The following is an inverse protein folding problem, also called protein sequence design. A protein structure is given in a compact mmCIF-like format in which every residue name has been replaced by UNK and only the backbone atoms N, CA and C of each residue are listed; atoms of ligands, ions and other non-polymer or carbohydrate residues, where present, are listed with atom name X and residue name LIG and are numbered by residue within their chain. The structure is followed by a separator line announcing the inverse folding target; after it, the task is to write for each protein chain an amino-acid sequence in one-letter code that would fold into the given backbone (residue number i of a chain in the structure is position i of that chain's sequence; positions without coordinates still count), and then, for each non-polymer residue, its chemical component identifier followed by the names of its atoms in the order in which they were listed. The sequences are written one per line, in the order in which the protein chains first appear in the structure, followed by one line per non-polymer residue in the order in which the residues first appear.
data_IF_652467772950
#
_entry.id   IF_652467772950
#
_cell.length_a   1.000
_cell.length_b   1.000
_cell.length_c   1.000
_cell.angle_alpha   90.00
_cell.angle_beta   90.00
_cell.angle_gamma   90.00
#
_symmetry.space_group_name_H-M   'P 1'
#
loop_
_entity.id
_entity.type
_entity.pdbx_description
1 polymer ?
#
# COMPACT_ATOMS: atom_id res chain seq x y z
N UNK A 1 -43.48 32.79 -11.08
CA UNK A 1 -42.22 32.11 -11.99
C UNK A 1 -41.53 30.93 -11.68
N UNK A 2 -41.75 30.15 -12.07
CA UNK A 2 -40.66 29.04 -12.43
C UNK A 2 -39.17 28.90 -12.49
N UNK A 3 -38.44 28.23 -11.78
CA UNK A 3 -36.99 27.57 -11.93
C UNK A 3 -37.15 26.10 -11.63
N UNK A 4 -37.37 25.46 -12.49
CA UNK A 4 -37.16 24.19 -12.48
C UNK A 4 -35.87 23.82 -12.30
N UNK A 5 -35.01 22.70 -11.57
CA UNK A 5 -34.54 21.55 -12.21
C UNK A 5 -32.75 21.83 -11.51
N UNK A 6 -32.22 21.41 -11.26
CA UNK A 6 -30.69 21.08 -10.82
C UNK A 6 -30.76 20.07 -9.55
N UNK A 7 -31.05 18.88 -9.17
CA UNK A 7 -31.19 17.70 -8.57
C UNK A 7 -29.19 17.57 -8.82
N UNK A 8 -28.25 18.53 -8.52
CA UNK A 8 -27.12 17.59 -8.30
C UNK A 8 -26.86 17.61 -6.87
N UNK A 9 -27.19 16.17 -6.08
CA UNK A 9 -26.65 15.75 -5.30
C UNK A 9 -25.44 15.36 -5.54
N UNK A 10 -24.03 16.18 -5.73
CA UNK A 10 -23.27 15.48 -5.65
C UNK A 10 -21.92 14.81 -4.21
N UNK A 11 -22.59 13.99 -3.89
CA UNK A 11 -22.13 13.13 -2.70
C UNK A 11 -20.77 13.73 -2.70
N UNK A 12 -20.62 14.28 -1.67
CA UNK A 12 -19.32 15.09 -0.79
C UNK A 12 -18.64 13.25 -0.20
N UNK A 13 -17.96 13.03 -1.00
CA UNK A 13 -17.09 11.54 -0.81
C UNK A 13 -15.72 12.25 0.28
N UNK A 14 -15.30 11.78 1.39
CA UNK A 14 -14.20 11.96 2.27
C UNK A 14 -13.27 11.70 1.06
N UNK A 15 -12.01 12.12 1.65
CA UNK A 15 -11.13 11.84 0.96
C UNK A 15 -10.35 10.53 1.95
N UNK A 16 -10.04 9.73 1.41
CA UNK A 16 -9.11 8.63 1.92
C UNK A 16 -8.42 8.27 1.24
N UNK A 17 -6.93 7.81 1.48
CA UNK A 17 -5.87 6.76 0.57
C UNK A 17 -5.05 5.99 1.67
N UNK A 18 -4.92 5.31 0.87
CA UNK A 18 -4.40 3.94 1.49
C UNK A 18 -3.44 3.39 0.87
N UNK A 19 -1.99 2.96 1.37
CA UNK A 19 -1.26 3.15 0.90
C UNK A 19 -0.43 1.55 2.14
N UNK A 20 -0.64 0.69 1.72
CA UNK A 20 -0.45 -0.88 2.27
C UNK A 20 1.08 -1.21 1.95
N UNK A 21 2.10 -0.41 1.36
CA UNK A 21 3.27 -0.86 1.04
C UNK A 21 4.41 -0.23 2.10
N UNK A 22 3.88 1.02 2.28
CA UNK A 22 4.57 2.06 3.23
C UNK A 22 3.70 1.76 4.94
N UNK A 23 3.01 1.19 4.65
CA UNK A 23 1.94 0.93 6.31
C UNK A 23 1.46 1.78 6.83
N UNK A 24 0.89 3.04 6.33
CA UNK A 24 0.23 4.27 5.96
C UNK A 24 -1.40 4.21 5.80
N UNK A 25 -2.27 4.90 6.16
CA UNK A 25 -3.23 5.31 5.41
C UNK A 25 -3.61 7.18 6.17
N UNK A 26 -4.61 7.60 5.22
CA UNK A 26 -4.91 8.83 5.34
C UNK A 26 -6.49 8.98 5.03
N UNK A 27 -6.89 10.09 5.81
CA UNK A 27 -8.43 10.13 5.62
C UNK A 27 -8.67 11.75 6.11
N UNK A 28 -9.76 12.35 6.09
CA UNK A 28 -10.26 13.56 6.80
C UNK A 28 -10.66 13.65 7.86
N UNK A 29 -10.44 14.12 9.28
CA UNK A 29 -11.14 13.88 10.65
C UNK A 29 -12.20 15.02 10.64
N UNK A 30 -12.62 15.89 9.88
CA UNK A 30 -13.53 16.95 9.82
C UNK A 30 -14.46 16.77 8.42
N UNK A 31 -15.34 17.59 8.46
CA UNK A 31 -15.92 18.10 6.93
C UNK A 31 -14.79 19.07 6.33
N UNK A 32 -14.58 19.62 6.84
CA UNK A 32 -13.21 20.78 6.43
C UNK A 32 -12.06 19.71 5.91
N UNK A 33 -11.74 19.67 4.47
CA UNK A 33 -11.36 19.25 3.99
C UNK A 33 -9.69 19.58 3.46
N UNK A 34 -9.15 20.72 4.39
CA UNK A 34 -7.59 21.61 4.60
C UNK A 34 -7.32 20.58 5.20
N UNK A 35 -7.04 19.70 5.68
CA UNK A 35 -6.08 18.80 6.04
C UNK A 35 -6.42 17.28 6.32
N UNK A 36 -5.50 16.66 5.76
CA UNK A 36 -5.77 15.12 5.73
C UNK A 36 -4.53 14.63 6.98
N UNK A 37 -5.25 14.09 7.84
CA UNK A 37 -4.56 12.91 9.28
C UNK A 37 -3.73 12.04 8.39
N UNK A 38 -2.56 12.09 8.15
CA UNK A 38 -1.47 10.40 8.42
C UNK A 38 -1.71 9.90 9.00
N UNK A 39 -2.39 8.27 9.50
CA UNK A 39 -2.32 7.36 10.53
C UNK A 39 -1.55 5.61 10.11
N UNK A 40 -0.65 5.10 10.96
CA UNK A 40 -0.41 3.88 10.86
C UNK A 40 -1.74 3.30 10.67
N UNK A 41 -0.80 1.87 9.56
CA UNK A 41 -1.97 1.12 8.96
C UNK A 41 -2.31 0.06 10.31
N UNK A 42 -2.09 -0.29 11.51
CA UNK A 42 -2.77 -0.80 12.70
C UNK A 42 -3.84 -0.33 13.25
N UNK A 43 -4.24 1.11 12.39
CA UNK A 43 -5.65 1.86 13.03
C UNK A 43 -6.69 1.83 12.44
N UNK A 44 -6.53 0.91 11.11
CA UNK A 44 -7.89 0.65 9.89
C UNK A 44 -8.35 -0.56 10.61
N UNK A 45 -9.76 -0.84 10.56
CA UNK A 45 -10.32 -1.38 10.85
C UNK A 45 -9.82 -2.03 12.62
N UNK A 46 -9.39 -1.16 13.28
CA UNK A 46 -9.61 -1.35 14.86
C UNK A 46 -10.60 -1.57 15.65
N UNK A 47 -12.29 -1.10 15.15
CA UNK A 47 -12.71 -0.66 15.93
C UNK A 47 -13.09 0.27 16.45
N UNK A 48 -12.38 1.39 15.98
CA UNK A 48 -12.20 2.75 16.79
C UNK A 48 -12.63 3.77 15.04
N UNK A 49 -13.76 4.58 15.37
CA UNK A 49 -13.60 5.59 13.74
C UNK A 49 -12.77 6.71 14.53
N UNK A 50 -11.44 6.64 13.52
CA UNK A 50 -10.35 7.86 13.49
C UNK A 50 -10.83 8.95 12.42
N UNK A 51 -11.46 8.22 11.34
CA UNK A 51 -12.01 9.10 9.68
C UNK A 51 -12.81 9.80 10.07
N UNK A 52 -13.47 10.91 9.77
CA UNK A 52 -14.63 12.00 9.87
C UNK A 52 -15.96 11.24 9.40
N UNK A 53 -16.37 10.58 8.51
CA UNK A 53 -17.38 9.36 8.85
C UNK A 53 -16.94 7.69 8.91
N UNK A 54 -16.20 7.74 9.64
CA UNK A 54 -15.50 6.22 9.90
C UNK A 54 -15.09 5.43 8.95
N UNK A 55 -14.34 6.01 7.49
CA UNK A 55 -13.93 5.66 7.01
C UNK A 55 -13.01 3.97 6.42
N UNK A 56 -12.27 4.69 7.81
CA UNK A 56 -11.00 3.57 8.16
C UNK A 56 -12.03 2.25 9.16
N UNK A 57 -12.95 2.57 9.08
CA UNK A 57 -13.75 0.79 9.63
C UNK A 57 -14.75 0.70 8.98
N UNK A 58 -15.40 1.06 7.52
CA UNK A 58 -15.79 0.49 6.37
C UNK A 58 -15.64 -0.80 5.98
N UNK A 59 -16.01 -2.05 6.46
CA UNK A 59 -16.46 -3.45 5.65
C UNK A 59 -16.62 -3.76 4.68
N UNK A 60 -17.33 -2.78 3.63
CA UNK A 60 -17.95 -3.05 2.40
C UNK A 60 -16.28 -2.40 1.36
N UNK A 61 -15.97 -1.65 1.55
CA UNK A 61 -15.05 -0.85 1.06
C UNK A 61 -13.66 -1.83 1.59
N UNK A 62 -12.75 -1.48 2.83
CA UNK A 62 -11.60 -2.03 3.12
C UNK A 62 -11.62 -2.97 3.33
N UNK A 63 -13.07 -4.37 3.36
CA UNK A 63 -12.43 -5.65 3.25
C UNK A 63 -12.49 -5.88 4.80
N UNK A 64 -12.56 -5.02 5.84
CA UNK A 64 -12.04 -5.09 7.14
C UNK A 64 -12.67 -6.83 7.48
N UNK A 65 -11.73 -7.66 8.48
CA UNK A 65 -12.09 -9.01 8.54
C UNK A 65 -11.53 -9.52 10.13
N UNK A 66 -12.01 -9.84 10.49
CA UNK A 66 -11.81 -10.26 12.05
C UNK A 66 -10.64 -11.60 11.99
N UNK A 67 -10.92 -12.67 10.98
CA UNK A 67 -10.66 -13.94 10.60
C UNK A 67 -9.46 -13.19 10.23
N UNK A 68 -7.98 -13.11 10.44
CA UNK A 68 -6.74 -12.79 9.31
C UNK A 68 -6.56 -14.79 9.75
N UNK A 69 -6.18 -15.79 8.91
CA UNK A 69 -5.74 -16.93 8.49
C UNK A 69 -6.43 -17.96 9.64
N UNK A 70 -7.50 -17.88 9.30
CA UNK A 70 -9.02 -18.87 9.49
C UNK A 70 -8.39 -20.14 10.59
N UNK A 71 -7.16 -20.69 10.62
CA UNK A 71 -6.80 -21.99 11.31
C UNK A 71 -6.09 -21.75 12.33
N UNK A 72 -5.67 -20.65 12.46
CA UNK A 72 -4.26 -20.40 13.44
C UNK A 72 -4.61 -19.47 14.39
N UNK A 73 -5.80 -18.52 14.36
CA UNK A 73 -6.48 -17.31 15.15
C UNK A 73 -5.44 -16.26 15.50
N UNK A 74 -4.84 -16.13 14.10
CA UNK A 74 -3.70 -14.80 14.41
C UNK A 74 -4.22 -13.90 13.75
N UNK A 75 -3.47 -12.76 15.07
CA UNK A 75 -3.82 -11.20 15.13
C UNK A 75 -2.68 -10.58 14.71
N UNK A 76 -2.32 -10.01 13.69
CA UNK A 76 -2.15 -8.96 13.42
C UNK A 76 -1.23 -8.05 14.45
N UNK A 77 -0.32 -8.06 15.15
CA UNK A 77 0.44 -7.61 16.12
C UNK A 77 0.43 -6.03 15.60
N UNK A 78 1.45 -5.64 14.69
CA UNK A 78 1.56 -4.04 14.12
C UNK A 78 1.18 -4.10 12.40
N UNK A 79 0.01 -4.15 12.60
CA UNK A 79 -0.67 -4.21 11.41
C UNK A 79 -2.20 -4.42 11.45
N UNK A 80 -2.97 -4.66 9.74
CA UNK A 80 -4.49 -4.23 10.12
C UNK A 80 -5.00 -5.50 9.28
N UNK A 81 -6.43 -6.53 9.35
CA UNK A 81 -6.59 -7.62 8.95
C UNK A 81 -7.49 -6.94 7.76
N UNK A 82 -7.06 -7.45 6.81
CA UNK A 82 -7.72 -6.61 4.88
C UNK A 82 -8.05 -8.49 3.93
N UNK A 83 -8.93 -8.27 3.99
CA UNK A 83 -8.93 -9.49 2.83
C UNK A 83 -8.48 -10.74 3.71
N UNK A 84 -8.68 -11.35 4.87
CA UNK A 84 -8.20 -12.20 5.42
C UNK A 84 -6.68 -12.63 5.63
N UNK A 85 -6.20 -11.44 5.25
CA UNK A 85 -4.32 -11.28 5.18
C UNK A 85 -4.09 -9.92 6.25
N UNK A 86 -2.67 -10.22 6.91
CA UNK A 86 -2.57 -8.73 7.89
C UNK A 86 -1.48 -8.58 6.32
N UNK A 87 -1.54 -6.70 6.93
CA UNK A 87 -1.07 -6.06 6.13
C UNK A 87 -0.49 -5.25 7.25
N UNK A 88 1.30 -4.95 7.34
CA UNK A 88 2.07 -4.56 8.03
C UNK A 88 2.22 -2.93 8.20
N UNK A 89 1.87 -2.50 9.56
CA UNK A 89 2.96 -1.03 9.47
C UNK A 89 4.44 -1.11 9.12
N UNK A 90 4.36 0.38 9.29
CA UNK A 90 5.78 0.50 8.44
C UNK A 90 7.02 -0.10 9.05
N UNK A 91 8.19 -0.50 8.51
CA UNK A 91 9.13 -1.48 9.27
C UNK A 91 8.61 -2.76 10.01
N UNK A 92 7.85 -3.27 9.79
CA UNK A 92 7.37 -5.33 10.10
C UNK A 92 7.21 -5.61 8.78
N UNK A 93 7.02 -6.96 9.51
CA UNK A 93 6.97 -8.21 8.21
C UNK A 93 6.54 -9.21 9.37
N UNK A 94 6.68 -10.44 8.77
CA UNK A 94 6.05 -11.39 9.24
C UNK A 94 4.88 -11.83 9.08
N UNK A 95 3.99 -13.35 8.76
CA UNK A 95 2.85 -13.54 9.07
C UNK A 95 1.96 -13.27 10.12
N UNK A 96 1.99 -12.34 11.09
CA UNK A 96 1.50 -11.90 11.96
C UNK A 96 1.78 -10.13 12.30
N UNK A 97 2.90 -9.97 11.44
CA UNK A 97 3.56 -8.40 11.85
C UNK A 97 4.30 -8.31 13.56
N UNK A 98 4.94 -9.60 13.35
CA UNK A 98 5.76 -10.01 14.86
C UNK A 98 7.05 -8.98 14.71
N UNK A 99 7.68 -9.37 13.12
CA UNK A 99 9.05 -9.08 12.92
C UNK A 99 9.12 -7.84 12.51
N UNK A 100 10.40 -7.24 12.92
CA UNK A 100 10.45 -6.17 12.60
C UNK A 100 11.34 -6.13 11.22
N UNK A 101 10.97 -5.81 10.19
CA UNK A 101 11.42 -5.61 9.13
C UNK A 101 11.31 -4.16 7.71
N UNK A 102 12.58 -3.60 7.80
CA UNK A 102 12.05 -2.23 7.17
C UNK A 102 12.48 -2.58 5.64
N UNK A 103 11.30 -2.22 4.66
CA UNK A 103 11.36 -2.55 3.25
C UNK A 103 12.78 -1.49 2.79
N UNK A 104 13.96 -2.18 2.43
CA UNK A 104 14.67 -1.20 2.10
C UNK A 104 15.10 -1.11 0.21
N UNK A 105 13.39 -1.33 -0.31
CA UNK A 105 12.99 -1.10 -1.58
C UNK A 105 12.65 0.47 -1.51
N UNK A 106 12.54 0.80 -0.28
CA UNK A 106 12.29 2.49 -0.44
C UNK A 106 13.32 3.64 -0.75
N UNK A 107 14.76 2.92 -0.57
CA UNK A 107 15.18 3.89 -0.45
C UNK A 107 16.49 3.42 -2.11
N UNK A 108 15.33 2.58 -3.02
CA UNK A 108 15.96 2.20 -4.50
C UNK A 108 17.55 1.56 -4.22
N UNK A 109 17.93 0.69 -3.93
CA UNK A 109 19.12 0.12 -3.92
C UNK A 109 19.45 -0.57 -4.80
N UNK A 110 18.71 -0.81 -5.73
CA UNK A 110 18.75 -1.73 -6.93
C UNK A 110 19.21 -0.67 -8.11
N UNK A 111 19.90 -1.23 -9.12
CA UNK A 111 20.10 -0.81 -10.90
C UNK A 111 19.26 -0.26 -11.31
N UNK A 112 18.90 0.80 -12.01
CA UNK A 112 17.97 1.54 -12.79
C UNK A 112 17.23 0.52 -13.27
N UNK A 113 17.82 -0.29 -13.58
CA UNK A 113 17.48 -1.57 -14.67
C UNK A 113 17.01 -2.73 -14.00
N UNK A 114 16.60 -2.97 -12.49
CA UNK A 114 16.38 -3.61 -11.74
C UNK A 114 15.13 -3.80 -10.83
N UNK A 115 14.18 -4.72 -10.81
CA UNK A 115 12.93 -5.12 -9.80
C UNK A 115 13.85 -4.79 -8.54
N UNK A 116 13.77 -4.25 -7.18
CA UNK A 116 13.60 -4.20 -6.00
C UNK A 116 12.45 -5.69 -5.39
N UNK A 117 12.49 -6.40 -4.67
CA UNK A 117 11.60 -7.00 -3.92
C UNK A 117 12.32 -7.09 -2.53
N UNK A 118 10.89 -6.82 -1.94
CA UNK A 118 11.40 -6.60 -0.37
C UNK A 118 11.20 -8.16 0.36
N UNK A 119 12.49 -8.53 1.33
CA UNK A 119 11.88 -9.94 1.90
C UNK A 119 12.00 -9.33 3.56
N UNK A 120 11.80 -10.80 4.08
CA UNK A 120 11.80 -10.67 5.68
C UNK A 120 13.46 -10.82 6.06
N UNK A 121 13.36 -9.66 7.14
CA UNK A 121 14.69 -9.51 7.38
C UNK A 121 15.92 -8.91 6.11
N UNK A 122 15.70 -8.41 4.64
CA UNK A 122 16.37 -8.52 3.74
C UNK A 122 15.42 -8.02 2.35
N UNK A 123 16.57 -7.74 0.84
CA UNK A 123 15.93 -7.32 -0.32
C UNK A 123 16.64 -7.95 -1.04
N UNK A 124 16.01 -8.47 -2.40
CA UNK A 124 16.95 -8.62 -3.52
C UNK A 124 16.74 -8.01 -4.72
N UNK A 125 17.50 -8.03 -5.45
CA UNK A 125 17.35 -6.98 -7.09
C UNK A 125 17.63 -7.54 -7.75
N UNK A 126 16.48 -7.91 -8.98
CA UNK A 126 16.61 -8.79 -10.17
C UNK A 126 16.47 -7.82 -11.54
N UNK A 127 17.50 -8.00 -12.37
CA UNK A 127 17.43 -7.47 -13.73
C UNK A 127 15.80 -7.56 -14.14
N UNK A 128 15.38 -6.59 -15.08
CA UNK A 128 14.55 -6.18 -15.83
C UNK A 128 14.66 -7.72 -17.17
N UNK A 129 13.32 -7.98 -17.79
CA UNK A 129 13.82 -8.67 -18.82
C UNK A 129 14.55 -8.17 -20.10
N UNK A 130 15.70 -9.31 -20.56
CA UNK A 130 16.40 -8.19 -21.39
C UNK A 130 17.60 -8.05 -20.92
N UNK A 131 17.70 -7.78 -20.15
CA UNK A 131 19.16 -7.41 -18.80
C UNK A 131 19.67 -8.33 -18.46
N UNK A 132 21.47 -8.65 -18.04
CA UNK A 132 21.79 -9.64 -17.50
C UNK A 132 22.97 -9.01 -16.03
N UNK A 133 22.89 -9.64 -15.44
CA UNK A 133 23.47 -9.43 -14.00
C UNK A 133 22.95 -9.48 -12.74
N UNK A 134 23.41 -9.04 -11.36
CA UNK A 134 22.91 -9.29 -10.14
C UNK A 134 22.12 -8.41 -9.83
N UNK A 135 21.46 -7.73 -11.07
CA UNK A 135 20.60 -6.66 -10.23
C UNK A 135 21.32 -5.73 -9.42
N UNK A 136 22.20 -5.78 -9.07
CA UNK A 136 22.77 -4.19 -8.51
C UNK A 136 23.62 -3.56 -9.51
N UNK A 137 23.54 -4.57 -10.63
CA UNK A 137 24.56 -3.94 -11.93
C UNK A 137 23.74 -4.85 -13.18
N UNK A 138 22.72 -3.92 -13.74
CA UNK A 138 22.56 -4.81 -14.99
C UNK A 138 22.77 -4.52 -16.53
N UNK A 139 23.44 -5.11 -17.02
CA UNK A 139 23.97 -4.66 -18.69
C UNK A 139 23.27 -5.46 -19.80
N UNK A 140 22.30 -4.30 -20.14
CA UNK A 140 21.72 -4.63 -21.50
C UNK A 140 22.24 -5.64 -22.46
N UNK A 141 22.22 -6.42 -23.08
CA UNK A 141 22.20 -7.18 -24.45
C UNK A 141 21.64 -6.61 -25.33
N UNK A 142 21.83 -5.25 -25.68
CA UNK A 142 22.07 -4.55 -27.08
C UNK A 142 22.04 -5.42 -28.42
N UNK A 143 21.43 -6.27 -28.92
CA UNK A 143 21.57 -7.22 -29.77
C UNK A 143 21.37 -5.86 -31.36
N UNK A 144 22.90 -5.87 -31.37
CA UNK A 144 22.81 -4.84 -32.95
C UNK A 144 21.94 -5.54 -33.93
N UNK A 145 20.86 -5.30 -34.06
CA UNK A 145 19.77 -5.97 -34.69
C UNK A 145 19.02 -4.83 -35.74
N UNK A 146 19.73 -3.24 -34.75
CA UNK A 146 19.25 -2.37 -35.76
C UNK A 146 20.33 -1.51 -36.73
N UNK A 147 20.60 -1.97 -37.76
CA UNK A 147 21.33 -1.90 -38.98
C UNK A 147 20.25 -0.61 -39.16
N UNK A 148 21.14 0.82 -39.18
CA UNK A 148 20.34 2.12 -39.24
C UNK A 148 20.13 1.68 -40.85
N UNK A 149 18.78 1.98 -41.32
CA UNK A 149 18.76 2.53 -42.74
C UNK A 149 20.01 3.44 -42.86
N UNK A 150 20.79 3.28 -44.00
CA UNK A 150 21.62 4.01 -44.78
C UNK A 150 20.72 4.04 -46.15
#
# INVERSE_FOLDING_TARGET
VHAQGGIGFGIRKEIFFLNLEDGYFGCQVNESTEVLQLYELSRICDGTPDCYRGSDELRRELKCTNDCHKKDNVRCQNGACLDSQCHCNDGYGGCSCEVPDENECKYRPCDVFAHCTNSLGSFHCSCFPGYQGDGFYCQGSCSRRYRFWN
#
